data_IF_841468273207
#
_entry.id   IF_841468273207
#
_cell.length_a   1.000
_cell.length_b   1.000
_cell.length_c   1.000
_cell.angle_alpha   90.00
_cell.angle_beta   90.00
_cell.angle_gamma   90.00
#
_symmetry.space_group_name_H-M   'P 1'
#
loop_
_entity.id
_entity.type
_entity.pdbx_description
1 polymer ?
#
# COMPACT_ATOMS: atom_id res chain seq x y z
N UNK A 1 -6.45 -7.75 10.53
CA UNK A 1 -6.93 -7.03 9.21
C UNK A 1 -8.16 -7.41 8.83
N UNK A 2 -8.85 -6.68 8.25
CA UNK A 2 -10.63 -7.12 7.59
C UNK A 2 -10.15 -7.69 6.27
N UNK A 3 -10.85 -8.68 6.15
CA UNK A 3 -11.08 -9.46 4.77
C UNK A 3 -11.77 -8.56 3.95
N UNK A 4 -11.58 -8.73 2.31
CA UNK A 4 -11.89 -7.55 1.42
C UNK A 4 -13.80 -7.19 1.39
N UNK A 5 -14.52 -8.68 2.52
CA UNK A 5 -16.00 -8.75 2.43
C UNK A 5 -16.52 -7.78 3.57
N UNK A 6 -15.85 -8.21 4.71
CA UNK A 6 -16.23 -7.34 5.80
C UNK A 6 -15.82 -6.01 5.71
N UNK A 7 -14.22 -5.38 4.59
CA UNK A 7 -14.61 -4.10 4.20
C UNK A 7 -15.60 -3.54 3.92
N UNK A 8 -15.88 -4.12 2.57
CA UNK A 8 -16.79 -3.79 1.79
C UNK A 8 -18.07 -3.96 2.19
N UNK A 9 -18.92 -4.33 2.94
CA UNK A 9 -19.84 -4.25 3.44
C UNK A 9 -20.16 -3.24 4.89
N UNK A 10 -18.84 -2.95 5.68
CA UNK A 10 -18.96 -2.07 6.23
C UNK A 10 -18.73 -0.75 5.45
N UNK A 11 -17.68 -0.21 4.43
CA UNK A 11 -18.04 0.80 3.79
C UNK A 11 -19.68 0.74 3.28
N UNK A 12 -20.17 -0.20 3.09
CA UNK A 12 -21.39 0.27 2.26
C UNK A 12 -22.32 0.46 3.72
N UNK A 13 -22.12 0.48 4.24
CA UNK A 13 -22.95 0.71 5.56
C UNK A 13 -22.95 2.09 6.16
N UNK A 14 -21.29 2.67 6.48
CA UNK A 14 -20.94 3.63 6.19
C UNK A 14 -21.25 4.71 5.38
N UNK A 15 -21.56 4.74 4.18
CA UNK A 15 -22.01 5.24 3.00
C UNK A 15 -23.13 6.11 3.42
N UNK A 16 -24.22 4.75 3.82
CA UNK A 16 -25.44 4.75 4.31
C UNK A 16 -25.11 5.96 5.56
N UNK A 17 -24.24 6.80 6.08
CA UNK A 17 -24.26 7.95 7.07
C UNK A 17 -24.98 7.19 8.68
N UNK A 18 -24.43 6.24 8.78
CA UNK A 18 -25.21 5.59 10.21
C UNK A 18 -26.69 5.36 10.12
N UNK A 19 -27.51 5.38 8.95
CA UNK A 19 -28.85 5.15 8.60
C UNK A 19 -28.80 3.46 8.86
N UNK A 20 -30.31 2.81 9.20
CA UNK A 20 -30.46 1.42 9.52
C UNK A 20 -30.49 0.98 7.85
N UNK A 21 -29.81 -0.04 7.54
CA UNK A 21 -29.93 -0.54 6.17
C UNK A 21 -31.20 -1.96 6.57
N UNK A 22 -31.86 -2.48 5.68
CA UNK A 22 -32.32 -3.62 5.84
C UNK A 22 -31.98 -4.64 5.05
N UNK A 23 -31.90 -5.83 5.49
CA UNK A 23 -30.80 -7.32 4.76
C UNK A 23 -31.64 -7.31 3.65
N UNK A 24 -33.05 -7.15 3.23
CA UNK A 24 -33.45 -7.14 1.77
C UNK A 24 -32.60 -5.96 0.91
N UNK A 25 -32.06 -5.02 1.16
CA UNK A 25 -31.27 -4.23 0.68
C UNK A 25 -29.84 -4.01 0.69
N UNK A 26 -29.16 -5.20 1.47
CA UNK A 26 -27.93 -5.28 1.60
C UNK A 26 -27.94 -6.84 0.89
N UNK A 27 -28.87 -7.72 0.64
CA UNK A 27 -29.09 -8.83 -0.27
C UNK A 27 -29.15 -7.91 -2.24
N UNK A 28 -29.86 -7.05 -2.25
CA UNK A 28 -29.96 -6.44 -3.42
C UNK A 28 -28.29 -5.85 -4.00
N UNK A 29 -27.73 -5.46 -2.81
CA UNK A 29 -26.12 -4.88 -3.29
C UNK A 29 -25.14 -5.94 -2.98
N UNK A 30 -25.33 -7.45 -3.18
CA UNK A 30 -24.92 -8.33 -3.21
C UNK A 30 -24.00 -8.74 -1.87
N UNK A 31 -24.44 -8.21 -0.29
CA UNK A 31 -24.33 -9.16 0.64
C UNK A 31 -25.14 -10.06 1.10
N UNK A 32 -25.53 -10.88 0.63
CA UNK A 32 -26.20 -12.16 0.62
C UNK A 32 -25.14 -13.23 1.73
N UNK A 33 -25.31 -12.95 2.72
CA UNK A 33 -24.43 -13.85 3.73
C UNK A 33 -24.83 -14.62 4.45
N UNK A 34 -24.48 -15.89 4.63
CA UNK A 34 -24.84 -16.50 6.09
C UNK A 34 -25.07 -15.65 7.32
N UNK A 35 -26.53 -16.29 8.15
CA UNK A 35 -27.08 -15.62 9.56
C UNK A 35 -25.35 -15.71 10.43
N UNK A 36 -24.59 -16.73 10.04
CA UNK A 36 -23.60 -16.69 10.78
C UNK A 36 -22.40 -15.78 10.50
N UNK A 37 -21.89 -15.29 9.95
CA UNK A 37 -21.41 -13.87 9.48
C UNK A 37 -21.76 -12.53 9.68
N UNK A 38 -23.10 -12.45 9.17
CA UNK A 38 -23.60 -11.11 10.20
C UNK A 38 -23.56 -11.47 11.84
N UNK A 39 -23.77 -12.60 12.30
CA UNK A 39 -24.23 -12.96 13.66
C UNK A 39 -22.28 -12.76 13.97
N UNK A 40 -21.46 -13.24 13.61
CA UNK A 40 -19.69 -12.89 13.92
C UNK A 40 -19.69 -11.77 13.70
N UNK A 41 -19.85 -10.60 13.01
CA UNK A 41 -19.97 -9.25 12.88
C UNK A 41 -20.35 -8.06 13.99
N UNK A 42 -21.49 -8.86 13.98
CA UNK A 42 -22.47 -8.32 15.81
C UNK A 42 -21.83 -8.79 16.67
N UNK A 43 -20.97 -10.01 17.02
CA UNK A 43 -19.85 -10.28 17.95
C UNK A 43 -19.31 -9.59 18.17
N UNK A 44 -17.84 -9.05 17.58
CA UNK A 44 -17.08 -8.13 16.96
C UNK A 44 -17.43 -6.72 16.91
N UNK A 45 -18.58 -6.46 17.58
CA UNK A 45 -19.48 -5.53 17.36
C UNK A 45 -19.00 -4.10 16.42
N UNK A 46 -18.87 -4.49 14.85
CA UNK A 46 -18.77 -4.10 13.92
C UNK A 46 -19.75 -3.26 13.35
N UNK A 47 -21.31 -4.23 13.96
CA UNK A 47 -22.34 -3.60 13.24
C UNK A 47 -22.98 -3.91 14.62
N UNK A 48 -24.18 -2.87 14.37
CA UNK A 48 -25.61 -3.12 15.28
C UNK A 48 -26.88 -3.94 14.41
N UNK A 49 -27.95 -4.53 15.02
CA UNK A 49 -28.83 -4.96 14.53
C UNK A 49 -30.37 -5.01 15.11
N UNK A 50 -30.95 -4.86 14.49
CA UNK A 50 -32.41 -4.04 14.95
C UNK A 50 -33.52 -4.88 14.60
N UNK A 51 -34.52 -5.33 14.77
CA UNK A 51 -35.64 -6.02 14.60
C UNK A 51 -36.63 -5.49 14.74
N UNK A 52 -37.78 -5.03 13.62
CA UNK A 52 -38.94 -4.36 13.84
C UNK A 52 -40.41 -5.03 13.25
N UNK A 53 -39.24 -5.26 11.75
CA UNK A 53 -39.87 -6.05 10.83
C UNK A 53 -39.71 -6.58 10.09
N UNK A 54 -37.95 -6.52 9.57
CA UNK A 54 -37.12 -6.83 8.81
C UNK A 54 -35.98 -6.83 9.88
N UNK A 55 -35.00 -8.03 9.58
CA UNK A 55 -33.35 -7.47 10.19
C UNK A 55 -32.84 -6.07 9.99
N UNK A 56 -32.43 -5.12 10.65
CA UNK A 56 -32.00 -3.86 10.08
C UNK A 56 -30.62 -3.78 10.91
N UNK A 57 -29.30 -3.55 9.92
CA UNK A 57 -27.81 -3.24 10.28
C UNK A 57 -27.31 -2.12 9.91
N UNK A 58 -26.66 -1.40 10.63
CA UNK A 58 -26.18 -0.43 10.78
C UNK A 58 -24.82 -0.39 11.12
N UNK A 59 -24.01 0.23 11.08
CA UNK A 59 -22.68 0.25 11.31
C UNK A 59 -22.30 1.05 12.70
N UNK A 60 -21.15 0.56 13.43
CA UNK A 60 -20.82 0.85 14.49
C UNK A 60 -19.65 1.79 14.71
N UNK A 61 -19.24 2.60 16.09
CA UNK A 61 -18.28 3.58 16.11
C UNK A 61 -17.25 2.58 15.65
N UNK A 62 -17.23 0.84 16.39
CA UNK A 62 -16.12 0.19 16.50
C UNK A 62 -15.77 -0.25 15.47
N UNK A 63 -16.81 -0.01 14.13
CA UNK A 63 -16.72 -1.14 12.82
C UNK A 63 -16.31 -0.12 11.89
N UNK A 64 -16.45 1.80 11.89
CA UNK A 64 -15.85 2.56 11.88
C UNK A 64 -14.61 2.78 12.10
N UNK A 65 -14.13 2.89 13.28
CA UNK A 65 -12.66 2.51 13.73
C UNK A 65 -11.89 1.51 13.21
N UNK A 66 -12.45 0.53 12.85
CA UNK A 66 -11.80 -0.86 12.33
C UNK A 66 -11.75 -0.60 10.62
N UNK A 67 -12.68 0.36 9.92
CA UNK A 67 -12.12 0.88 8.70
C UNK A 67 -10.71 1.66 8.35
N UNK A 68 -10.54 2.40 9.99
CA UNK A 68 -9.67 3.45 9.86
C UNK A 68 -7.94 2.57 10.00
N UNK A 69 -8.55 1.55 11.00
CA UNK A 69 -7.32 0.87 11.32
C UNK A 69 -6.81 0.38 9.78
N UNK A 70 -7.61 -0.17 8.95
CA UNK A 70 -7.38 -1.19 8.37
C UNK A 70 -6.53 -0.13 7.21
N UNK A 71 -7.21 1.02 6.97
CA UNK A 71 -6.42 1.58 5.85
C UNK A 71 -5.02 2.25 6.55
N UNK A 72 -5.09 2.87 7.91
CA UNK A 72 -3.68 3.21 8.68
C UNK A 72 -2.83 1.79 8.03
N UNK A 73 -3.01 0.45 8.39
CA UNK A 73 -2.14 -0.70 8.10
C UNK A 73 -1.72 -0.55 6.68
N UNK A 74 -2.72 -0.33 5.68
CA UNK A 74 -2.27 -1.00 4.50
C UNK A 74 -1.71 0.37 3.69
N UNK A 75 -1.37 1.68 4.75
CA UNK A 75 -0.71 2.77 3.92
C UNK A 75 0.61 2.37 4.55
N UNK A 76 0.62 2.26 5.51
CA UNK A 76 2.24 1.94 6.17
C UNK A 76 2.83 0.83 5.84
N UNK A 77 2.16 -0.59 5.64
CA UNK A 77 2.60 -1.29 4.46
C UNK A 77 2.88 -0.92 3.15
N UNK A 78 2.35 0.08 2.55
CA UNK A 78 2.45 0.46 0.93
C UNK A 78 3.76 1.63 1.34
N UNK A 79 4.04 2.43 2.53
CA UNK A 79 5.13 3.15 2.48
C UNK A 79 6.64 2.51 2.58
N UNK A 80 6.24 1.24 3.63
CA UNK A 80 7.41 0.29 3.38
C UNK A 80 8.05 -0.29 2.56
N UNK A 81 7.21 -0.78 1.79
CA UNK A 81 7.01 -1.18 0.19
C UNK A 81 7.91 -0.25 -0.72
N UNK A 82 7.41 1.08 -0.70
CA UNK A 82 8.10 2.09 -1.61
C UNK A 82 9.69 2.46 -0.91
N UNK A 83 9.81 2.34 0.25
CA UNK A 83 11.10 2.77 0.88
C UNK A 83 12.27 1.37 0.46
N UNK A 84 11.85 0.02 0.31
CA UNK A 84 12.63 -1.07 -0.19
C UNK A 84 12.85 -0.63 -1.40
N UNK A 85 11.54 -0.32 -2.29
CA UNK A 85 11.98 0.28 -3.64
C UNK A 85 13.35 0.79 -4.31
N UNK A 86 13.14 2.55 -3.38
CA UNK A 86 13.81 3.34 -3.45
C UNK A 86 15.39 2.52 -3.13
N UNK A 87 15.73 2.11 -1.70
CA UNK A 87 16.82 1.20 -1.25
C UNK A 87 17.39 0.22 -2.22
N UNK A 88 16.64 -0.45 -2.81
CA UNK A 88 16.88 -1.36 -4.13
C UNK A 88 17.89 0.00 -5.36
N UNK A 89 17.00 0.99 -5.28
CA UNK A 89 17.31 1.26 -6.68
C UNK A 89 18.46 2.48 -6.28
N UNK A 90 18.74 2.60 -5.41
CA UNK A 90 20.13 3.52 -4.50
C UNK A 90 20.97 2.50 -4.70
N UNK A 91 21.15 1.21 -4.20
CA UNK A 91 21.86 0.31 -4.45
C UNK A 91 22.23 0.15 -5.80
N UNK A 92 21.74 -0.02 -6.90
CA UNK A 92 21.80 -0.14 -8.55
C UNK A 92 22.62 0.63 -8.65
N UNK A 93 22.11 2.12 -8.60
CA UNK A 93 23.11 3.33 -8.90
C UNK A 93 24.56 3.20 -8.64
N UNK A 94 24.86 3.22 -7.23
CA UNK A 94 26.17 3.00 -6.06
C UNK A 94 26.95 1.77 -7.17
N UNK A 95 26.34 0.83 -7.51
CA UNK A 95 26.77 -0.63 -8.12
C UNK A 95 27.26 0.06 -9.64
N UNK A 96 26.64 0.54 -10.54
CA UNK A 96 26.70 1.14 -11.89
C UNK A 96 28.11 2.55 -12.17
N UNK A 97 28.01 3.54 -10.68
CA UNK A 97 28.52 4.20 -10.49
C UNK A 97 30.12 3.78 -10.08
N UNK A 98 29.74 3.17 -9.67
CA UNK A 98 31.50 1.75 -9.48
C UNK A 98 32.33 0.96 -10.30
N UNK A 99 30.75 0.60 -11.34
CA UNK A 99 31.60 -0.14 -12.49
C UNK A 99 31.98 1.04 -13.98
N UNK A 100 31.20 1.66 -13.68
CA UNK A 100 31.37 3.13 -14.37
C UNK A 100 33.16 3.63 -14.11
N UNK A 101 32.97 3.97 -13.11
CA UNK A 101 34.53 4.23 -12.49
C UNK A 101 35.82 3.73 -12.45
N UNK A 102 35.22 2.11 -12.00
CA UNK A 102 36.08 1.26 -12.37
C UNK A 102 36.75 1.55 -13.89
N UNK A 103 36.25 1.25 -14.72
CA UNK A 103 36.33 1.52 -16.46
C UNK A 103 36.64 2.48 -16.87
N UNK A 104 36.84 3.57 -15.83
CA UNK A 104 37.27 5.04 -16.54
C UNK A 104 38.85 5.03 -15.57
N UNK A 105 39.21 4.25 -14.34
CA UNK A 105 40.35 4.26 -13.55
C UNK A 105 41.25 3.36 -14.56
N UNK A 106 41.00 2.63 -15.58
CA UNK A 106 41.86 1.72 -16.79
C UNK A 106 42.03 2.80 -18.20
N UNK A 107 41.69 3.63 -18.41
CA UNK A 107 42.64 4.47 -18.93
C UNK A 107 44.17 5.01 -18.79
N UNK A 108 45.44 4.23 -19.54
CA UNK A 108 46.44 4.40 -19.25
C UNK A 108 47.11 5.97 -19.55
N UNK A 109 46.71 7.12 -18.63
CA UNK A 109 47.43 8.42 -19.15
C UNK A 109 48.55 7.84 -18.42
N UNK A 110 49.65 8.01 -19.81
CA UNK A 110 50.65 8.25 -19.58
C UNK A 110 51.11 7.90 -21.43
N UNK A 111 51.04 8.80 -22.36
CA UNK A 111 51.84 8.74 -23.28
C UNK A 111 52.63 9.80 -23.48
N UNK A 112 54.30 9.83 -24.11
CA UNK A 112 54.95 10.88 -24.64
C UNK A 112 54.96 12.35 -23.99
N UNK A 113 56.00 12.16 -23.39
CA UNK A 113 57.07 13.29 -22.59
C UNK A 113 58.07 13.17 -23.50
N UNK A 114 58.03 13.20 -25.23
CA UNK A 114 59.11 13.17 -26.04
C UNK A 114 59.54 14.16 -26.38
N UNK A 115 60.40 15.03 -24.99
CA UNK A 115 61.74 15.83 -25.75
C UNK A 115 62.71 15.07 -26.36
N UNK A 116 62.23 15.69 -27.29
CA UNK A 116 63.05 15.98 -28.20
C UNK A 116 64.13 16.86 -28.64
N UNK A 117 64.83 17.64 -28.00
CA UNK A 117 65.48 19.40 -28.38
C UNK A 117 66.65 18.85 -29.38
N UNK A 118 66.69 18.84 -30.25
CA UNK A 118 67.63 19.21 -31.69
C UNK A 118 67.48 20.40 -32.44
N UNK A 119 68.56 20.84 -32.57
CA UNK A 119 69.32 21.73 -33.42
C UNK A 119 68.45 23.44 -33.59
N UNK A 120 69.13 24.22 -33.76
CA UNK A 120 70.21 25.10 -34.04
C UNK A 120 69.46 26.18 -35.29
N UNK A 121 69.88 27.46 -35.44
CA UNK A 121 70.29 28.67 -36.46
C UNK A 121 69.52 29.91 -35.52
N UNK A 122 70.94 31.13 -35.18
CA UNK A 122 71.48 31.58 -35.95
C UNK A 122 72.42 32.64 -35.51
#
# INVERSE_FOLDING_TARGET
MLDSKTLSLLLFLQDHKNEWTTESDLIRNGFAYDSFWFGYLKEMKYIDCAVHLEEQYRITPIGESAIIEHNRTKKSDMKSTIAIIISIVAIIISFVSLCVDASKAQEPTESSQSQTISAQYH
#
